data_IF_479521806502
#
_entry.id   IF_479521806502
#
_cell.length_a   1.000
_cell.length_b   1.000
_cell.length_c   1.000
_cell.angle_alpha   90.00
_cell.angle_beta   90.00
_cell.angle_gamma   90.00
#
_symmetry.space_group_name_H-M   'P 1'
#
loop_
_entity.id
_entity.type
_entity.pdbx_description
1 polymer ?
#
# COMPACT_ATOMS: atom_id res chain seq x y z
N UNK A 1 -54.33 2.82 14.47
CA UNK A 1 -53.02 2.67 13.42
C UNK A 1 -52.29 2.40 14.98
N UNK A 2 -51.65 0.86 14.19
CA UNK A 2 -50.43 0.83 15.14
C UNK A 2 -49.22 1.45 14.87
N UNK A 3 -48.62 2.31 15.96
CA UNK A 3 -47.07 2.73 16.28
C UNK A 3 -46.19 2.44 16.13
N UNK A 4 -45.85 2.51 14.64
CA UNK A 4 -44.51 1.98 14.34
C UNK A 4 -43.10 2.01 15.41
N UNK A 5 -42.66 1.52 16.70
CA UNK A 5 -42.10 1.73 17.42
C UNK A 5 -40.56 1.39 17.04
N UNK A 6 -39.66 1.93 16.95
CA UNK A 6 -38.19 1.71 16.40
C UNK A 6 -37.89 1.00 17.51
N UNK A 7 -36.97 0.07 17.21
CA UNK A 7 -36.05 -1.17 18.43
C UNK A 7 -35.32 -0.07 19.32
N UNK A 8 -35.42 -0.55 20.09
CA UNK A 8 -34.64 0.44 21.36
C UNK A 8 -33.22 -0.05 21.23
N UNK A 9 -32.39 0.25 20.06
CA UNK A 9 -31.37 -0.38 19.81
C UNK A 9 -30.00 0.63 20.71
N UNK A 10 -29.39 -0.26 21.60
CA UNK A 10 -29.03 1.05 22.87
C UNK A 10 -27.59 1.67 21.34
N UNK A 11 -27.43 2.62 22.31
CA UNK A 11 -26.38 3.80 21.10
C UNK A 11 -24.94 3.13 20.53
N UNK A 12 -24.62 1.70 21.67
CA UNK A 12 -23.37 0.91 21.57
C UNK A 12 -23.47 -0.32 20.35
N UNK A 13 -24.91 -0.61 20.09
CA UNK A 13 -25.59 -1.89 18.77
C UNK A 13 -25.40 -1.10 18.01
N UNK A 14 -25.40 0.42 17.47
CA UNK A 14 -24.89 0.86 16.29
C UNK A 14 -23.88 0.78 15.27
N UNK A 15 -24.00 0.16 14.17
CA UNK A 15 -23.00 0.12 13.42
C UNK A 15 -22.74 0.93 12.85
N UNK A 16 -23.95 2.13 12.46
CA UNK A 16 -23.04 3.54 12.12
C UNK A 16 -22.42 3.97 13.33
N UNK A 17 -22.28 4.33 14.38
CA UNK A 17 -21.70 4.89 15.62
C UNK A 17 -20.49 3.92 15.62
N UNK A 18 -20.65 2.31 16.11
CA UNK A 18 -19.65 1.71 16.24
C UNK A 18 -19.57 0.43 15.34
N UNK A 19 -18.65 1.00 14.44
CA UNK A 19 -18.23 0.12 13.27
C UNK A 19 -17.40 -1.38 13.67
N UNK A 20 -18.27 -2.50 13.45
CA UNK A 20 -17.21 -3.87 14.12
C UNK A 20 -15.89 -3.78 13.28
N UNK A 21 -14.97 -3.97 14.89
CA UNK A 21 -13.61 -3.80 14.15
C UNK A 21 -13.14 -4.96 13.11
N UNK A 22 -12.70 -4.33 12.27
CA UNK A 22 -12.11 -5.48 11.26
C UNK A 22 -10.89 -6.38 11.81
N UNK A 23 -10.92 -7.82 11.30
CA UNK A 23 -10.42 -8.75 11.97
C UNK A 23 -8.59 -8.42 11.51
N UNK A 24 -7.94 -8.62 12.29
CA UNK A 24 -6.51 -8.50 12.15
C UNK A 24 -6.27 -9.91 11.91
N UNK A 25 -5.56 -9.99 10.69
CA UNK A 25 -5.13 -11.56 10.19
C UNK A 25 -3.55 -10.47 9.89
N UNK A 26 -2.71 -11.30 10.11
CA UNK A 26 -1.24 -11.39 9.87
C UNK A 26 -0.40 -12.54 8.52
N UNK A 27 -0.10 -11.93 7.43
CA UNK A 27 0.56 -12.76 6.58
C UNK A 27 1.96 -13.77 7.50
N UNK A 28 2.28 -12.90 8.24
CA UNK A 28 3.71 -13.50 8.81
C UNK A 28 4.06 -12.84 10.42
N UNK A 29 4.09 -13.65 11.59
CA UNK A 29 3.65 -13.13 13.04
C UNK A 29 4.49 -14.26 13.53
N UNK A 30 6.20 -14.13 13.24
CA UNK A 30 7.40 -14.91 14.13
C UNK A 30 8.20 -14.44 14.07
N UNK A 31 9.42 -15.14 14.82
CA UNK A 31 10.74 -15.02 14.70
C UNK A 31 11.03 -15.00 12.88
N UNK A 32 11.54 -14.46 12.42
CA UNK A 32 12.27 -14.26 10.99
C UNK A 32 13.57 -15.43 10.72
N UNK A 33 13.81 -16.54 10.92
CA UNK A 33 14.82 -17.01 10.66
C UNK A 33 16.20 -16.40 10.21
N UNK A 34 16.07 -16.10 9.20
CA UNK A 34 16.92 -15.68 7.91
C UNK A 34 17.64 -13.98 9.22
N UNK A 35 16.60 -13.40 9.40
CA UNK A 35 16.98 -11.60 10.04
C UNK A 35 17.65 -11.83 11.72
N UNK A 36 17.13 -13.07 12.41
CA UNK A 36 16.83 -13.53 13.40
C UNK A 36 16.00 -12.60 14.42
N UNK A 37 15.44 -11.75 13.47
CA UNK A 37 14.82 -10.48 14.25
C UNK A 37 12.71 -11.18 14.17
N UNK A 38 12.35 -10.53 15.39
CA UNK A 38 10.47 -10.70 15.26
C UNK A 38 10.85 -9.62 14.01
N UNK A 39 9.61 -10.58 13.32
CA UNK A 39 8.70 -10.10 12.27
C UNK A 39 7.60 -10.15 12.12
N UNK A 40 6.88 -8.72 12.05
CA UNK A 40 4.83 -9.56 11.75
C UNK A 40 4.66 -8.42 10.82
N UNK A 41 3.56 -9.42 9.77
CA UNK A 41 3.33 -8.24 8.76
C UNK A 41 1.93 -8.54 8.12
N UNK A 42 1.95 -7.77 7.45
CA UNK A 42 0.38 -7.64 7.04
C UNK A 42 0.28 -8.30 6.00
N UNK A 43 -0.91 -8.89 5.39
CA UNK A 43 -0.85 -9.13 3.97
C UNK A 43 -0.66 -8.32 2.71
N UNK A 44 -0.39 -8.39 1.64
CA UNK A 44 -0.55 -7.57 0.75
C UNK A 44 -1.64 -7.39 0.29
N UNK A 45 -1.85 -5.93 -0.10
CA UNK A 45 -3.68 -5.78 -0.89
C UNK A 45 -3.03 -4.79 -2.29
N UNK A 46 -4.22 -4.98 -3.07
CA UNK A 46 -3.55 -3.90 -3.98
C UNK A 46 -3.95 -2.43 -3.58
N UNK A 47 -3.16 -1.35 -3.61
CA UNK A 47 -3.25 -0.31 -3.42
C UNK A 47 -3.73 0.51 -4.42
N UNK A 48 -3.19 0.75 -5.71
CA UNK A 48 -3.92 0.94 -7.29
C UNK A 48 -3.35 0.32 -8.20
N UNK A 49 -4.16 0.63 -9.38
CA UNK A 49 -3.61 0.14 -10.79
C UNK A 49 -4.18 1.08 -11.64
N UNK A 50 -2.94 0.84 -12.59
CA UNK A 50 -3.16 1.92 -13.85
C UNK A 50 -3.08 1.10 -15.42
N UNK A 51 -3.59 1.88 -16.10
CA UNK A 51 -3.66 1.41 -17.93
C UNK A 51 -4.17 2.53 -18.53
N UNK A 52 -3.06 2.62 -19.53
CA UNK A 52 -3.57 4.08 -20.60
C UNK A 52 -4.46 3.21 -21.14
N UNK A 53 -5.32 4.54 -21.68
CA UNK A 53 -6.91 4.28 -22.49
C UNK A 53 -6.63 3.58 -23.29
N UNK A 54 -5.28 3.70 -23.71
CA UNK A 54 -4.34 3.49 -25.54
C UNK A 54 -4.13 1.87 -25.31
N UNK A 55 -3.83 1.17 -24.36
CA UNK A 55 -3.22 -0.06 -24.10
C UNK A 55 -4.41 -1.01 -23.92
N UNK A 56 -5.81 -0.10 -23.31
CA UNK A 56 -7.00 -1.28 -22.66
C UNK A 56 -7.39 -2.56 -23.67
N UNK A 57 -7.28 -2.15 -24.99
CA UNK A 57 -7.85 -3.17 -25.88
C UNK A 57 -6.75 -4.54 -26.06
N UNK A 58 -5.36 -3.96 -25.89
CA UNK A 58 -4.37 -4.88 -25.86
C UNK A 58 -3.86 -5.83 -24.43
N UNK A 59 -4.28 -4.97 -23.43
CA UNK A 59 -3.96 -5.87 -21.97
C UNK A 59 -5.45 -6.59 -21.60
N UNK A 60 -6.51 -6.69 -22.31
CA UNK A 60 -7.78 -7.04 -22.09
C UNK A 60 -8.59 -6.05 -20.36
N UNK A 61 -8.24 -7.49 -19.43
CA UNK A 61 -8.36 -7.62 -17.85
C UNK A 61 -7.29 -7.11 -17.15
N UNK A 62 -6.41 -7.14 -17.67
CA UNK A 62 -4.59 -6.93 -16.96
C UNK A 62 -4.78 -5.76 -16.86
N UNK A 63 -4.23 -5.14 -15.90
CA UNK A 63 -4.14 -3.54 -15.41
C UNK A 63 -2.34 -3.39 -16.19
N UNK A 64 -2.14 -2.45 -16.89
CA UNK A 64 -0.72 -2.20 -17.10
C UNK A 64 0.11 -2.03 -15.99
N UNK A 65 0.01 -1.16 -15.12
CA UNK A 65 1.17 -1.29 -13.78
C UNK A 65 -0.36 -1.31 -12.33
N UNK A 66 0.08 -2.72 -11.60
CA UNK A 66 -0.70 -2.55 -10.84
C UNK A 66 0.76 -2.73 -9.22
N UNK A 67 0.10 -2.40 -8.23
CA UNK A 67 0.97 -1.72 -7.35
C UNK A 67 0.33 -2.30 -5.88
N UNK A 68 0.80 -3.36 -4.98
CA UNK A 68 0.50 -3.65 -3.99
C UNK A 68 1.32 -3.74 -2.94
N UNK A 69 0.48 -3.03 -1.86
CA UNK A 69 1.54 -2.95 -0.47
C UNK A 69 1.13 -3.39 0.78
N UNK A 70 1.87 -3.09 1.80
CA UNK A 70 1.82 -3.45 3.05
C UNK A 70 2.85 -3.11 3.94
N UNK A 71 2.25 -2.96 5.36
CA UNK A 71 2.92 -2.70 6.28
C UNK A 71 3.36 -3.75 7.08
N UNK A 72 5.02 -3.83 7.28
CA UNK A 72 5.68 -4.79 8.43
C UNK A 72 6.11 -4.15 9.84
N UNK A 73 6.66 -4.53 10.36
CA UNK A 73 7.53 -4.18 11.49
C UNK A 73 8.69 -5.81 11.76
N UNK A 74 9.45 -5.29 11.40
CA UNK A 74 11.22 -5.96 11.97
C UNK A 74 12.04 -5.74 12.78
N UNK A 75 12.59 -6.43 13.87
CA UNK A 75 12.96 -5.67 15.32
C UNK A 75 12.88 -4.50 15.45
N UNK A 76 11.62 -4.07 15.50
CA UNK A 76 11.06 -2.73 15.51
C UNK A 76 11.39 -1.42 14.50
N UNK A 77 11.66 -2.07 13.44
CA UNK A 77 11.74 -0.99 11.93
C UNK A 77 10.46 -1.14 12.04
N UNK A 78 10.22 0.09 11.30
CA UNK A 78 8.41 0.10 10.73
C UNK A 78 8.58 0.09 9.23
N UNK A 79 8.26 -0.40 8.17
CA UNK A 79 8.23 -0.13 6.74
C UNK A 79 7.10 -0.70 6.33
N UNK A 80 6.88 0.42 5.20
CA UNK A 80 6.06 0.44 3.85
C UNK A 80 6.96 -0.91 2.79
N UNK A 81 5.97 -2.01 2.66
CA UNK A 81 6.53 -2.50 1.19
C UNK A 81 5.64 -2.24 0.23
N UNK A 82 6.15 -1.91 -0.82
CA UNK A 82 5.46 -1.83 -2.38
C UNK A 82 5.91 -2.64 -3.32
N UNK A 83 5.10 -3.26 -3.95
CA UNK A 83 5.13 -4.28 -5.08
C UNK A 83 4.90 -3.62 -6.41
N UNK A 84 5.60 -3.11 -7.49
CA UNK A 84 4.94 -2.72 -8.51
C UNK A 84 5.23 -3.88 -9.30
N UNK A 85 4.29 -4.24 -10.58
CA UNK A 85 3.99 -5.25 -11.35
C UNK A 85 3.63 -4.55 -13.17
N UNK A 86 4.16 -5.02 -13.91
CA UNK A 86 4.31 -4.27 -15.42
C UNK A 86 3.75 -5.80 -15.87
N UNK A 87 3.03 -5.26 -16.79
CA UNK A 87 2.08 -6.50 -17.38
C UNK A 87 2.83 -6.41 -19.14
N UNK A 88 4.58 -5.60 -19.08
CA UNK A 88 5.23 -5.74 -20.23
C UNK A 88 6.34 -5.82 -19.77
N UNK A 89 7.56 -6.23 -20.05
CA UNK A 89 8.92 -6.30 -19.62
C UNK A 89 9.41 -5.20 -19.95
N UNK A 90 9.43 -4.57 -21.52
CA UNK A 90 9.88 -2.97 -21.82
C UNK A 90 9.35 -2.12 -20.95
N UNK A 91 8.70 -2.09 -19.80
CA UNK A 91 8.16 -1.15 -18.70
C UNK A 91 9.49 -0.66 -18.08
N UNK A 92 10.62 -1.51 -18.46
CA UNK A 92 12.14 -1.27 -17.91
C UNK A 92 12.84 0.11 -18.25
N UNK A 93 12.24 0.05 -20.01
CA UNK A 93 13.01 1.39 -21.05
C UNK A 93 12.20 2.60 -20.70
N UNK A 94 11.06 2.40 -20.38
CA UNK A 94 10.29 3.87 -20.00
C UNK A 94 10.31 4.35 -18.38
N UNK A 95 10.31 3.05 -17.47
CA UNK A 95 10.12 3.96 -16.06
C UNK A 95 12.27 3.29 -15.46
N UNK A 96 12.49 2.60 -16.10
CA UNK A 96 14.25 2.32 -15.26
C UNK A 96 13.92 2.00 -13.83
N UNK A 97 14.64 2.59 -12.81
CA UNK A 97 14.05 1.91 -11.45
C UNK A 97 14.29 2.35 -10.36
N UNK A 98 14.11 2.58 -9.47
CA UNK A 98 13.97 3.09 -8.10
C UNK A 98 15.28 3.30 -7.33
N UNK A 99 16.20 4.53 -7.30
CA UNK A 99 17.07 4.57 -6.75
C UNK A 99 17.18 4.39 -4.93
N UNK A 100 18.03 4.15 -4.31
CA UNK A 100 18.08 4.03 -2.78
C UNK A 100 18.14 5.77 -2.50
N UNK A 101 17.10 5.87 -1.66
CA UNK A 101 16.99 7.33 -1.15
C UNK A 101 15.88 7.99 -1.85
N UNK A 102 15.30 7.14 -2.89
CA UNK A 102 14.44 8.20 -4.15
C UNK A 102 13.28 8.29 -3.26
N UNK A 103 12.33 9.22 -3.49
CA UNK A 103 11.21 9.82 -2.82
C UNK A 103 10.30 9.01 -3.48
N UNK A 104 9.12 8.57 -2.17
CA UNK A 104 7.72 8.17 -2.46
C UNK A 104 6.78 9.10 -1.88
N UNK A 105 6.23 10.44 -2.26
CA UNK A 105 5.22 11.41 -1.82
C UNK A 105 3.53 10.36 -1.56
N UNK A 106 3.33 10.50 -0.26
CA UNK A 106 2.12 10.23 0.10
C UNK A 106 1.01 11.34 0.56
N UNK A 107 0.03 11.16 -0.51
CA UNK A 107 -0.49 12.58 -0.46
C UNK A 107 -2.28 12.27 0.12
N UNK A 108 -2.50 12.99 0.89
CA UNK A 108 -3.79 12.97 1.98
C UNK A 108 -4.83 13.53 1.06
N UNK A 109 -5.86 13.17 1.81
CA UNK A 109 -7.54 13.93 1.29
C UNK A 109 -7.44 15.01 1.77
N UNK A 110 -6.97 15.50 2.92
CA UNK A 110 -6.75 17.05 3.82
C UNK A 110 -5.73 17.79 2.70
N UNK A 111 -5.15 17.22 2.05
CA UNK A 111 -4.27 18.21 1.20
C UNK A 111 -2.61 18.17 1.79
N UNK A 112 -2.50 17.63 2.77
CA UNK A 112 -1.03 17.32 3.34
C UNK A 112 -0.28 16.31 2.30
N UNK A 113 1.03 15.97 2.52
CA UNK A 113 1.88 14.86 2.13
C UNK A 113 2.92 15.00 3.01
N UNK A 114 3.64 13.68 2.38
CA UNK A 114 4.53 12.41 3.64
C UNK A 114 5.95 12.17 2.40
N UNK A 115 6.73 12.71 2.53
CA UNK A 115 8.13 12.07 1.86
C UNK A 115 8.25 10.64 2.59
N UNK A 116 8.58 9.89 2.06
CA UNK A 116 9.05 8.71 2.51
C UNK A 116 10.57 8.10 1.76
N UNK A 117 11.82 7.56 1.90
CA UNK A 117 12.73 7.12 1.24
C UNK A 117 13.13 5.92 0.95
N UNK A 118 13.53 5.44 -0.18
CA UNK A 118 13.57 4.19 -0.65
C UNK A 118 14.68 4.34 0.27
N UNK A 119 14.93 2.53 0.70
CA UNK A 119 15.69 1.90 1.41
C UNK A 119 16.86 1.38 1.02
N UNK A 120 16.52 0.49 -0.39
CA UNK A 120 17.50 0.02 -1.02
C UNK A 120 17.35 0.38 -2.77
N UNK A 121 17.71 -0.01 -3.29
CA UNK A 121 17.62 -0.02 -5.04
C UNK A 121 17.00 -1.04 -5.04
N UNK A 122 15.67 -0.73 -6.06
CA UNK A 122 14.63 -1.16 -6.51
C UNK A 122 14.92 -1.46 -8.02
N UNK A 123 15.29 -2.30 -8.62
CA UNK A 123 15.63 -2.68 -9.75
C UNK A 123 14.85 -4.08 -10.57
N UNK A 124 14.37 -3.57 -11.84
CA UNK A 124 13.28 -4.68 -12.39
C UNK A 124 13.79 -6.12 -12.42
N UNK A 125 12.67 -6.91 -11.90
CA UNK A 125 13.19 -8.14 -11.99
C UNK A 125 11.82 -8.92 -13.05
N UNK A 126 12.36 -9.50 -13.99
CA UNK A 126 11.53 -10.11 -15.54
C UNK A 126 11.28 -11.43 -14.85
N UNK A 127 10.22 -11.82 -15.07
CA UNK A 127 9.57 -13.38 -14.55
C UNK A 127 8.72 -13.81 -16.16
N UNK A 128 9.85 -15.00 -16.46
CA UNK A 128 9.57 -15.75 -18.21
C UNK A 128 8.54 -16.49 -18.14
N UNK A 129 8.10 -16.45 -16.87
CA UNK A 129 6.64 -17.47 -16.53
C UNK A 129 5.45 -16.70 -16.48
N UNK A 130 5.32 -15.75 -16.37
CA UNK A 130 4.01 -15.02 -15.91
C UNK A 130 4.67 -13.84 -17.09
N UNK A 131 5.60 -13.71 -17.67
CA UNK A 131 5.73 -12.11 -18.79
C UNK A 131 5.48 -11.03 -17.95
N UNK A 132 6.06 -11.12 -16.74
CA UNK A 132 5.43 -10.06 -15.64
C UNK A 132 7.59 -9.15 -15.46
N UNK A 133 6.89 -7.88 -15.19
CA UNK A 133 8.44 -7.04 -14.58
C UNK A 133 7.49 -6.51 -13.71
N UNK A 134 8.52 -6.98 -12.49
CA UNK A 134 8.32 -6.48 -10.91
C UNK A 134 9.70 -5.75 -10.11
N UNK A 135 8.81 -4.71 -9.54
CA UNK A 135 9.71 -4.00 -8.36
C UNK A 135 9.39 -4.03 -7.31
N UNK A 136 10.22 -4.55 -6.01
CA UNK A 136 10.58 -4.49 -4.86
C UNK A 136 11.02 -3.23 -4.13
N UNK A 137 10.21 -2.58 -3.51
CA UNK A 137 10.54 -1.51 -2.69
C UNK A 137 10.40 -1.10 -1.23
N UNK A 138 11.01 -1.31 -0.29
CA UNK A 138 10.68 -0.87 0.79
C UNK A 138 11.54 0.79 1.25
N UNK A 139 10.41 1.25 1.74
CA UNK A 139 9.94 2.59 2.94
C UNK A 139 10.62 2.82 4.22
N UNK A 140 11.32 2.48 5.18
CA UNK A 140 11.20 2.82 6.45
C UNK A 140 10.55 4.15 6.48
N UNK A 141 10.10 3.67 8.00
CA UNK A 141 9.25 4.51 8.32
C UNK A 141 9.68 5.44 10.05
N UNK A 142 9.47 6.82 9.77
CA UNK A 142 9.71 7.37 10.88
C UNK A 142 8.38 7.17 12.36
N UNK A 143 8.20 7.62 13.22
CA UNK A 143 7.70 7.81 14.26
C UNK A 143 6.46 8.62 13.68
N UNK A 144 6.88 9.59 13.95
CA UNK A 144 6.07 11.29 12.74
C UNK A 144 5.13 10.42 11.67
N UNK A 145 6.08 9.80 10.59
CA UNK A 145 5.20 9.24 9.43
C UNK A 145 3.95 8.41 9.92
N UNK A 146 4.79 7.33 10.69
CA UNK A 146 3.50 6.22 11.15
C UNK A 146 2.23 7.03 11.97
N UNK A 147 2.67 7.76 13.13
CA UNK A 147 1.50 8.75 13.43
C UNK A 147 0.91 9.31 12.62
N UNK A 148 1.42 9.82 11.22
CA UNK A 148 0.38 10.79 10.45
C UNK A 148 -0.58 9.47 9.31
N UNK A 149 0.15 8.51 9.16
CA UNK A 149 -0.57 7.86 8.23
C UNK A 149 -1.93 6.73 9.24
N UNK A 150 -1.82 6.63 10.58
CA UNK A 150 -3.03 6.24 11.13
C UNK A 150 -4.47 7.21 11.29
N UNK A 151 -4.03 8.27 10.74
CA UNK A 151 -5.28 9.69 11.38
C UNK A 151 -5.31 10.19 10.36
N UNK A 152 -4.83 10.27 8.82
CA UNK A 152 -5.34 10.69 7.33
C UNK A 152 -5.02 9.65 6.51
N UNK A 153 -6.29 9.72 5.82
CA UNK A 153 -6.34 9.49 4.96
C UNK A 153 -5.45 9.22 3.49
N UNK A 154 -5.22 8.39 2.71
CA UNK A 154 -4.63 8.33 1.75
C UNK A 154 -4.86 8.65 0.28
N UNK A 155 -4.89 9.84 -0.66
CA UNK A 155 -5.82 9.57 -1.66
C UNK A 155 -4.82 9.17 -2.91
N UNK A 156 -3.77 9.31 -3.10
CA UNK A 156 -2.84 9.23 -3.86
C UNK A 156 -1.02 9.40 -3.69
N UNK A 157 -0.57 8.19 -4.41
CA UNK A 157 0.74 8.46 -4.14
C UNK A 157 1.78 8.88 -5.75
N UNK A 158 2.93 9.77 -5.16
CA UNK A 158 3.52 9.93 -6.08
C UNK A 158 5.09 9.06 -5.95
N UNK A 159 5.30 7.97 -7.46
CA UNK A 159 6.47 7.66 -7.56
C UNK A 159 7.57 8.05 -8.41
N UNK A 160 8.52 7.98 -8.08
CA UNK A 160 10.04 8.38 -8.04
C UNK A 160 10.49 7.92 -8.93
N UNK A 161 10.60 7.69 -10.70
CA UNK A 161 11.49 5.76 -11.14
C UNK A 161 12.42 7.55 -11.27
N UNK A 162 13.62 6.10 -12.28
CA UNK A 162 14.51 7.26 -12.70
C UNK A 162 14.35 7.71 -13.99
N UNK A 163 13.25 7.84 -14.54
CA UNK A 163 13.24 8.64 -15.91
C UNK A 163 12.68 9.61 -15.76
N UNK A 164 11.66 9.67 -14.25
CA UNK A 164 10.94 10.92 -13.63
C UNK A 164 9.80 10.64 -12.44
N UNK A 165 8.64 10.87 -12.55
CA UNK A 165 7.82 10.56 -11.39
C UNK A 165 6.18 10.63 -12.00
N UNK A 166 5.76 9.85 -11.19
CA UNK A 166 3.92 9.29 -11.61
C UNK A 166 3.21 9.33 -10.69
N UNK A 167 2.16 10.29 -10.94
CA UNK A 167 0.99 10.06 -9.71
C UNK A 167 -0.86 9.18 -9.87
N UNK A 168 -0.54 8.26 -8.86
CA UNK A 168 -1.57 7.54 -8.57
C UNK A 168 -2.72 7.27 -8.03
N UNK A 169 -3.65 7.65 -7.74
CA UNK A 169 -4.86 7.24 -7.18
C UNK A 169 -5.26 5.96 -6.83
N UNK A 170 -5.41 5.93 -4.92
CA UNK A 170 -5.45 4.32 -4.57
C UNK A 170 -6.81 4.27 -4.45
N UNK A 171 -6.98 2.99 -4.33
CA UNK A 171 -8.08 2.22 -4.15
C UNK A 171 -9.21 2.46 -3.23
N UNK A 172 -8.48 2.73 -1.78
CA UNK A 172 -9.12 2.22 -0.12
C UNK A 172 -8.05 3.70 0.42
N UNK A 173 -8.78 4.73 0.30
CA UNK A 173 -7.80 5.68 1.44
C UNK A 173 -7.80 5.33 2.81
N UNK A 174 -8.34 4.20 3.35
CA UNK A 174 -7.95 3.71 4.80
C UNK A 174 -6.98 2.81 4.76
N UNK A 175 -6.93 2.14 3.65
CA UNK A 175 -6.40 0.91 3.51
C UNK A 175 -4.90 0.72 4.74
N UNK A 176 -4.06 1.84 4.40
CA UNK A 176 -2.59 2.04 5.29
C UNK A 176 -2.92 2.29 6.71
N UNK A 177 -3.84 2.94 7.18
CA UNK A 177 -4.57 3.45 8.40
C UNK A 177 -5.17 2.16 9.20
N UNK A 178 -5.38 1.29 7.96
CA UNK A 178 -5.91 0.22 8.83
C UNK A 178 -5.36 -1.09 8.69
N UNK A 179 -4.18 -1.20 8.27
CA UNK A 179 -3.25 -2.04 8.24
C UNK A 179 -1.87 -1.41 9.73
N UNK A 180 -2.38 -0.05 9.87
CA UNK A 180 -0.85 0.57 10.79
C UNK A 180 -2.02 0.17 12.56
N UNK A 181 -3.40 0.34 12.31
CA UNK A 181 -3.71 -0.11 13.83
C UNK A 181 -3.60 -1.79 13.85
N UNK A 182 -3.74 -2.59 12.88
CA UNK A 182 -3.42 -3.69 13.37
C UNK A 182 -2.07 -4.20 13.67
N UNK A 183 -1.50 -3.77 13.36
CA UNK A 183 0.50 -3.45 13.69
C UNK A 183 0.45 -2.60 15.34
N UNK A 184 -0.62 -2.15 16.14
CA UNK A 184 -0.34 -1.84 16.74
C UNK A 184 0.47 -0.33 17.09
N UNK A 185 0.95 0.25 15.70
CA UNK A 185 1.63 1.51 15.48
C UNK A 185 1.02 2.27 16.60
#
# INVERSE_FOLDING_TARGET
>A
PEEFRYPDMSWEDNLMVNPPRRACTYAFDAVDEDLQRYRRAMPPGELFAYTDDRLRFYLKDKAYLSCAANLSTVGGLRVLNLEFKFAYPNASEAYGFIEQGSILTLLFLNGDFINLQAGVLADGQYDMTTEELTYRVQYPLSTAQVAYLKKEELDRVRVYWSSGYEEYEVFDVEFLANQAQCLGW
#
